data_IF_306109906016
#
_entry.id   IF_306109906016
#
_cell.length_a   1.000
_cell.length_b   1.000
_cell.length_c   1.000
_cell.angle_alpha   90.00
_cell.angle_beta   90.00
_cell.angle_gamma   90.00
#
_symmetry.space_group_name_H-M   'P 1'
#
loop_
_entity.id
_entity.type
_entity.pdbx_description
1 polymer ?
#
# COMPACT_ATOMS: atom_id res chain seq x y z
N UNK A 1 16.86 -13.05 3.65
CA UNK A 1 16.77 -11.50 3.61
C UNK A 1 18.58 -11.03 3.75
N UNK A 2 18.82 -9.86 2.72
CA UNK A 2 20.00 -9.91 2.69
C UNK A 2 20.19 -8.77 3.60
N UNK A 3 21.90 -8.33 3.67
CA UNK A 3 21.98 -6.78 5.06
C UNK A 3 21.25 -6.06 4.59
N UNK A 4 21.39 -5.79 3.57
CA UNK A 4 20.17 -4.28 3.14
C UNK A 4 18.79 -4.78 3.77
N UNK A 5 18.42 -5.58 3.57
CA UNK A 5 17.26 -5.82 3.54
C UNK A 5 16.63 -6.05 5.34
N UNK A 6 17.43 -6.17 5.73
CA UNK A 6 17.19 -6.14 7.28
C UNK A 6 17.76 -5.01 7.93
N UNK A 7 18.54 -4.62 7.64
CA UNK A 7 18.57 -2.59 8.04
C UNK A 7 17.29 -1.92 7.93
N UNK A 8 16.73 -2.00 6.38
CA UNK A 8 15.66 -1.50 6.14
C UNK A 8 14.39 -2.12 6.59
N UNK A 9 14.46 -3.32 7.28
CA UNK A 9 13.41 -4.41 8.02
C UNK A 9 13.22 -3.28 9.61
N UNK A 10 13.96 -3.10 9.74
CA UNK A 10 14.55 -2.45 11.56
C UNK A 10 14.05 -0.76 11.60
N UNK A 11 14.49 -0.44 10.53
CA UNK A 11 13.74 1.00 10.08
C UNK A 11 12.58 0.75 9.88
N UNK A 12 11.96 0.22 9.27
CA UNK A 12 10.59 0.34 9.19
C UNK A 12 9.46 -0.28 10.06
N UNK A 13 10.08 -1.17 11.08
CA UNK A 13 9.24 -1.54 12.18
C UNK A 13 9.28 -0.67 13.02
N UNK A 14 10.87 0.10 13.80
CA UNK A 14 10.90 1.19 14.76
C UNK A 14 9.78 2.57 14.06
N UNK A 15 9.97 2.72 12.77
CA UNK A 15 9.11 3.83 12.29
C UNK A 15 7.66 3.78 12.53
N UNK A 16 7.40 2.45 12.21
CA UNK A 16 5.64 1.83 11.85
C UNK A 16 4.95 1.86 13.40
N UNK A 17 6.43 1.04 14.56
CA UNK A 17 5.62 0.71 15.62
C UNK A 17 5.48 2.39 16.39
N UNK A 18 6.33 3.50 15.76
CA UNK A 18 6.93 5.04 16.42
C UNK A 18 5.43 5.22 16.24
N UNK A 19 5.08 5.57 14.97
CA UNK A 19 3.73 6.01 14.53
C UNK A 19 2.55 5.57 15.09
N UNK A 20 2.66 4.28 15.31
CA UNK A 20 1.66 3.52 16.03
C UNK A 20 0.19 3.14 14.46
N UNK A 21 1.14 2.31 13.60
CA UNK A 21 0.89 1.78 12.17
C UNK A 21 0.66 0.52 12.25
N UNK A 22 1.55 -0.51 13.19
CA UNK A 22 1.80 -1.78 13.79
C UNK A 22 2.10 -1.88 14.81
N UNK A 23 1.58 -3.05 15.30
CA UNK A 23 1.73 -3.59 17.18
C UNK A 23 2.32 -5.04 16.59
N UNK A 24 2.61 -5.13 18.04
CA UNK A 24 2.91 -6.95 17.75
C UNK A 24 1.66 -7.73 18.05
N UNK A 25 1.84 -8.92 17.28
CA UNK A 25 0.54 -9.59 17.47
C UNK A 25 0.67 -11.11 17.67
N UNK A 26 -0.29 -11.51 18.28
CA UNK A 26 -0.26 -12.91 18.80
C UNK A 26 -1.78 -13.35 17.33
N UNK A 27 -1.60 -13.24 16.18
CA UNK A 27 -2.30 -13.46 15.54
C UNK A 27 -2.34 -14.82 14.78
N UNK A 28 -2.98 -15.81 14.59
CA UNK A 28 -3.13 -17.34 14.43
C UNK A 28 -2.76 -17.41 12.80
N UNK A 29 -3.14 -15.96 12.45
CA UNK A 29 -2.78 -15.91 11.22
C UNK A 29 -1.50 -15.00 10.82
N UNK A 30 -0.61 -15.19 9.37
CA UNK A 30 0.54 -14.52 8.92
C UNK A 30 0.39 -14.64 7.66
N UNK A 31 0.91 -13.02 6.97
CA UNK A 31 1.32 -13.10 5.47
C UNK A 31 3.08 -12.70 5.49
N UNK A 32 3.65 -13.39 4.11
CA UNK A 32 4.63 -13.37 3.98
C UNK A 32 5.10 -11.92 3.60
N UNK A 33 6.51 -10.96 4.46
CA UNK A 33 7.05 -9.69 4.11
C UNK A 33 8.42 -9.88 3.23
N UNK A 34 7.83 -9.34 2.38
CA UNK A 34 9.79 -8.88 1.68
C UNK A 34 9.85 -7.61 1.10
N UNK A 35 10.71 -7.37 0.50
CA UNK A 35 11.24 -6.11 -0.03
C UNK A 35 11.33 -5.95 -1.80
N UNK A 36 10.74 -5.04 -2.66
CA UNK A 36 10.57 -5.02 -3.79
C UNK A 36 11.43 -3.54 -4.42
N UNK A 37 12.73 -3.71 -4.98
CA UNK A 37 13.49 -2.66 -5.85
C UNK A 37 12.53 -2.14 -6.52
N UNK A 38 12.64 -0.53 -6.17
CA UNK A 38 12.29 0.62 -7.10
C UNK A 38 13.19 0.90 -7.91
N UNK A 39 12.93 1.79 -9.29
CA UNK A 39 13.75 2.59 -9.99
C UNK A 39 14.87 3.62 -9.13
N UNK A 40 14.19 4.01 -8.19
CA UNK A 40 15.20 5.13 -7.41
C UNK A 40 16.38 4.60 -6.55
N UNK A 41 16.12 2.86 -6.95
CA UNK A 41 17.37 2.09 -5.79
C UNK A 41 16.81 1.69 -4.23
N UNK A 42 15.47 2.70 -4.13
CA UNK A 42 14.67 2.29 -2.88
C UNK A 42 13.95 1.02 -2.69
N UNK A 43 14.11 0.42 -1.21
CA UNK A 43 13.39 -0.84 -1.17
C UNK A 43 12.26 -0.45 -0.89
N UNK A 44 11.01 -1.02 -1.36
CA UNK A 44 9.78 -0.63 -0.80
C UNK A 44 9.34 -2.48 -0.01
N UNK A 45 8.57 -1.71 1.40
CA UNK A 45 8.15 -2.75 2.05
C UNK A 45 6.76 -3.14 1.08
N UNK A 46 6.79 -5.01 1.01
CA UNK A 46 5.59 -5.24 0.53
C UNK A 46 5.37 -6.60 0.83
N UNK A 47 4.23 -6.66 1.65
CA UNK A 47 3.27 -8.07 2.44
C UNK A 47 2.38 -8.91 1.37
N UNK A 48 2.55 -9.95 1.21
CA UNK A 48 1.45 -11.04 0.32
C UNK A 48 -0.06 -11.42 1.03
N UNK A 49 -0.57 -10.47 0.73
CA UNK A 49 -2.08 -10.61 1.04
C UNK A 49 -2.72 -11.73 0.12
N UNK A 50 -2.38 -11.90 -0.61
CA UNK A 50 -2.80 -12.99 -2.14
C UNK A 50 -4.10 -14.32 -1.18
N UNK A 51 -2.80 -15.00 -0.74
CA UNK A 51 -3.92 -16.15 0.33
C UNK A 51 -5.18 -15.43 1.21
N UNK A 52 -4.60 -13.93 1.96
CA UNK A 52 -6.33 -13.87 2.62
C UNK A 52 -6.84 -12.90 1.62
N UNK A 53 -6.74 -12.31 0.94
CA UNK A 53 -7.62 -11.31 0.12
C UNK A 53 -8.52 -12.58 -0.95
N UNK A 54 -8.13 -14.03 -0.97
CA UNK A 54 -9.02 -15.04 -1.55
C UNK A 54 -10.05 -15.73 -0.74
N UNK A 55 -9.74 -15.37 0.85
CA UNK A 55 -10.73 -15.73 1.66
C UNK A 55 -11.81 -14.38 2.52
N UNK A 56 -11.57 -13.38 2.14
CA UNK A 56 -12.20 -12.03 2.39
C UNK A 56 -13.37 -11.96 1.20
N UNK A 57 -14.69 -11.28 2.01
CA UNK A 57 -15.31 -10.89 0.60
C UNK A 57 -14.89 -9.39 0.40
N UNK A 58 -15.19 -9.37 -0.96
CA UNK A 58 -14.87 -8.19 -1.54
C UNK A 58 -15.99 -7.32 -1.59
N UNK A 59 -15.56 -6.54 -0.79
CA UNK A 59 -16.89 -5.15 -0.93
C UNK A 59 -16.37 -4.33 -1.95
N UNK A 60 -17.07 -4.56 -3.42
CA UNK A 60 -16.61 -4.22 -4.27
C UNK A 60 -17.73 -2.72 -4.53
N UNK A 61 -16.91 -1.85 -5.07
CA UNK A 61 -17.60 -0.24 -4.83
C UNK A 61 -17.30 -0.07 -6.21
N UNK A 62 -18.48 0.58 -7.22
CA UNK A 62 -18.12 0.94 -8.34
C UNK A 62 -17.17 2.32 -8.76
N UNK A 63 -15.85 1.65 -9.53
CA UNK A 63 -15.38 3.38 -9.43
C UNK A 63 -16.23 3.52 -10.59
N UNK A 64 -15.83 4.71 -11.10
CA UNK A 64 -16.63 5.44 -12.53
C UNK A 64 -15.27 5.51 -13.38
N UNK A 65 -16.24 5.07 -14.57
CA UNK A 65 -15.35 5.16 -15.79
C UNK A 65 -14.10 6.33 -16.07
N UNK A 66 -13.01 6.78 -16.21
CA UNK A 66 -12.14 8.09 -16.79
C UNK A 66 -13.12 8.82 -17.55
N UNK A 67 -13.35 8.41 -18.70
CA UNK A 67 -14.33 9.02 -19.35
C UNK A 67 -15.44 10.00 -19.04
N UNK A 68 -16.40 8.73 -17.62
CA UNK A 68 -17.37 9.67 -17.00
C UNK A 68 -16.99 10.59 -16.41
N UNK A 69 -15.55 10.15 -15.73
CA UNK A 69 -14.87 11.97 -14.92
C UNK A 69 -14.52 13.07 -15.89
N UNK A 70 -14.19 13.07 -16.85
CA UNK A 70 -13.55 13.64 -17.54
C UNK A 70 -14.51 14.84 -18.44
N UNK A 71 -16.13 13.90 -18.38
CA UNK A 71 -17.34 14.19 -18.92
C UNK A 71 -17.57 15.31 -18.08
N UNK A 72 -17.90 14.74 -16.81
CA UNK A 72 -18.27 15.85 -15.75
C UNK A 72 -16.91 17.09 -15.50
N UNK A 73 -15.96 17.32 -15.80
CA UNK A 73 -15.40 18.08 -15.73
C UNK A 73 -15.29 19.48 -17.53
N UNK A 74 -16.00 18.73 -18.04
CA UNK A 74 -16.37 19.71 -19.34
C UNK A 74 -16.46 20.51 -19.23
N UNK A 75 -16.35 21.53 -19.75
CA UNK A 75 -16.53 23.76 -19.17
C UNK A 75 -16.38 24.25 -18.49
N UNK A 76 -15.18 23.18 -17.26
CA UNK A 76 -14.72 23.58 -16.60
C UNK A 76 -13.29 24.80 -16.70
N UNK A 77 -12.74 25.80 -16.26
CA UNK A 77 -12.06 26.67 -16.50
C UNK A 77 -10.60 26.29 -15.92
N UNK A 78 -10.98 26.21 -14.89
CA UNK A 78 -9.56 25.95 -13.97
C UNK A 78 -9.64 24.55 -12.96
N UNK A 79 -8.29 24.30 -12.83
CA UNK A 79 -8.33 22.75 -12.79
C UNK A 79 -7.50 22.59 -11.34
N UNK A 80 -7.82 22.04 -10.18
CA UNK A 80 -6.88 21.38 -8.91
C UNK A 80 -6.71 20.26 -8.72
N UNK A 81 -6.00 19.69 -9.01
CA UNK A 81 -5.46 18.12 -8.30
C UNK A 81 -5.16 17.97 -7.15
N UNK A 82 -5.24 17.41 -5.85
CA UNK A 82 -5.34 17.15 -4.81
C UNK A 82 -4.68 15.46 -4.45
N UNK A 83 -3.75 15.24 -4.01
CA UNK A 83 -3.23 14.45 -3.88
C UNK A 83 -3.61 13.71 -2.65
N UNK A 84 -3.98 12.87 -1.71
CA UNK A 84 -4.03 12.20 -0.07
C UNK A 84 -3.23 11.26 0.19
#
# INVERSE_FOLDING_TARGET
MTPKEELALDEFLTENLCKGYIHPSKSPMASPFFFIGKKDNTLRPCQDYRALNEGTIKNAYPLPLTGDLMDKLRGSKYFTKLDL
#
